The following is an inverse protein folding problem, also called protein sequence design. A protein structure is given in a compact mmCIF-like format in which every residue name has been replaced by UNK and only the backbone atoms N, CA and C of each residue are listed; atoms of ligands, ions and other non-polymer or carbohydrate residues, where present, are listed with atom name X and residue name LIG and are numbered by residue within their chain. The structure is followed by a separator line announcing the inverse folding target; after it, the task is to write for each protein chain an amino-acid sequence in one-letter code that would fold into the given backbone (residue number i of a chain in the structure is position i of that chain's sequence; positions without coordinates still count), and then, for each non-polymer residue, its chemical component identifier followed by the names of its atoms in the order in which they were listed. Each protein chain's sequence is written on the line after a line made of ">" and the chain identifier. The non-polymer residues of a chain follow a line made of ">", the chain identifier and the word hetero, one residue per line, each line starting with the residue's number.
data_IF_448656471852
#
_entry.id   IF_448656471852
#
_cell.length_a   1.000
_cell.length_b   1.000
_cell.length_c   1.000
_cell.angle_alpha   90.00
_cell.angle_beta   90.00
_cell.angle_gamma   90.00
#
_symmetry.space_group_name_H-M   'P 1'
#
loop_
_entity.id
_entity.type
_entity.pdbx_description
1 polymer ?
#
# COMPACT_ATOMS: atom_id res chain seq x y z
N UNK A 1 -10.56 64.38 -33.77
CA UNK A 1 -11.26 63.94 -32.51
C UNK A 1 -9.89 63.79 -31.38
N UNK A 2 -9.38 64.79 -30.95
CA UNK A 2 -8.40 64.87 -29.83
C UNK A 2 -8.16 64.11 -28.75
N UNK A 3 -7.63 62.90 -28.46
CA UNK A 3 -8.11 62.21 -27.57
C UNK A 3 -7.69 63.13 -26.34
N UNK A 4 -8.68 63.17 -24.86
CA UNK A 4 -8.13 63.55 -24.07
C UNK A 4 -6.89 63.06 -23.17
N UNK A 5 -5.83 63.86 -22.50
CA UNK A 5 -5.13 63.46 -21.99
C UNK A 5 -5.32 63.11 -21.12
N UNK A 6 -5.10 61.07 -20.58
CA UNK A 6 -5.20 60.35 -20.00
C UNK A 6 -4.53 60.85 -18.41
N UNK A 7 -5.34 61.46 -17.52
CA UNK A 7 -4.68 61.84 -16.08
C UNK A 7 -3.64 60.68 -15.46
N UNK A 8 -2.29 60.83 -15.74
CA UNK A 8 -1.39 59.68 -15.15
C UNK A 8 -1.32 59.25 -13.91
N UNK A 9 -2.31 60.04 -13.28
CA UNK A 9 -1.95 59.89 -11.51
C UNK A 9 -3.51 58.79 -11.79
N UNK A 10 -4.49 59.15 -12.02
CA UNK A 10 -5.48 57.98 -12.35
C UNK A 10 -5.73 56.80 -13.04
N UNK A 11 -4.56 56.70 -14.09
CA UNK A 11 -4.00 55.47 -14.34
C UNK A 11 -2.84 54.85 -13.81
N UNK A 12 -1.91 55.16 -12.60
CA UNK A 12 -1.11 54.70 -12.37
C UNK A 12 -2.02 54.20 -10.77
N UNK A 13 -3.00 54.80 -10.05
CA UNK A 13 -4.13 54.27 -8.96
C UNK A 13 -4.65 52.99 -9.64
N UNK A 14 -5.56 53.45 -10.90
CA UNK A 14 -5.95 51.85 -11.32
C UNK A 14 -4.80 50.54 -11.64
N UNK A 15 -3.83 50.41 -11.51
CA UNK A 15 -2.66 49.88 -11.95
C UNK A 15 -2.67 49.23 -10.65
N UNK A 16 -2.38 50.57 -9.49
CA UNK A 16 -2.02 50.12 -8.33
C UNK A 16 -2.95 48.91 -7.58
N UNK A 17 -4.24 49.07 -7.56
CA UNK A 17 -5.49 48.45 -7.53
C UNK A 17 -5.55 47.18 -7.85
N UNK A 18 -5.23 47.28 -9.16
CA UNK A 18 -5.25 45.83 -9.86
C UNK A 18 -4.31 45.13 -9.42
N UNK A 19 -3.22 45.97 -9.03
CA UNK A 19 -1.73 44.30 -8.50
C UNK A 19 -2.42 44.10 -7.05
N UNK A 20 -2.88 44.85 -6.34
CA UNK A 20 -2.71 45.21 -4.99
C UNK A 20 -4.26 43.58 -5.14
N UNK A 21 -5.00 43.85 -5.94
CA UNK A 21 -6.34 42.60 -6.31
C UNK A 21 -5.68 41.12 -6.75
N UNK A 22 -4.61 41.49 -7.71
CA UNK A 22 -4.01 40.14 -7.69
C UNK A 22 -3.63 39.81 -7.15
N UNK A 23 -2.35 40.47 -6.14
CA UNK A 23 -1.40 39.79 -5.32
C UNK A 23 -2.34 39.61 -3.95
N UNK A 24 -3.77 39.52 -3.53
CA UNK A 24 -4.75 39.22 -2.57
C UNK A 24 -5.14 38.08 -3.38
N UNK A 25 -5.51 38.25 -4.79
CA UNK A 25 -6.01 36.83 -5.08
C UNK A 25 -5.27 35.53 -5.57
N UNK A 26 -3.87 35.93 -5.48
CA UNK A 26 -3.14 34.98 -5.70
C UNK A 26 -2.75 34.58 -4.35
N UNK A 27 -2.69 35.32 -2.99
CA UNK A 27 -2.17 34.20 -1.94
C UNK A 27 -3.48 33.60 -1.77
N UNK A 28 -4.81 33.70 -1.61
CA UNK A 28 -5.74 32.94 -0.90
C UNK A 28 -5.62 32.01 -2.24
N UNK A 29 -5.34 32.13 -3.48
CA UNK A 29 -5.01 30.69 -3.92
C UNK A 29 -3.92 29.79 -3.80
N UNK A 30 -2.96 30.47 -3.45
CA UNK A 30 -1.94 29.30 -2.78
C UNK A 30 -2.10 29.10 -1.58
N UNK A 31 -3.30 29.85 -0.65
CA UNK A 31 -3.35 28.92 0.57
C UNK A 31 -4.37 28.02 0.60
N UNK A 32 -5.01 27.94 -0.19
CA UNK A 32 -6.11 27.31 -0.75
C UNK A 32 -5.46 25.77 -1.12
N UNK A 33 -4.59 26.06 -2.07
CA UNK A 33 -3.79 25.13 -2.58
C UNK A 33 -2.77 24.24 -2.21
N UNK A 34 -2.49 25.04 -0.80
CA UNK A 34 -1.28 24.42 0.42
C UNK A 34 -2.02 23.41 1.24
N UNK A 35 -4.03 23.67 1.45
CA UNK A 35 -4.58 22.87 2.33
C UNK A 35 -4.92 21.61 1.48
N UNK A 36 -5.10 22.03 0.08
CA UNK A 36 -5.75 20.86 -0.35
C UNK A 36 -4.68 19.70 -0.62
N UNK A 37 -3.17 20.31 -1.19
CA UNK A 37 -2.38 19.53 -1.28
C UNK A 37 -1.66 18.75 0.52
N UNK A 38 -2.21 19.32 1.33
CA UNK A 38 -1.88 18.35 2.45
C UNK A 38 -3.23 17.49 2.81
N UNK A 39 -4.61 17.73 2.13
CA UNK A 39 -4.89 17.19 2.71
C UNK A 39 -4.83 15.35 1.11
N UNK A 40 -4.11 16.24 0.38
CA UNK A 40 -3.98 14.94 -0.44
C UNK A 40 -2.76 13.82 -0.34
N UNK A 41 -1.99 14.75 0.38
CA UNK A 41 -0.84 13.95 1.70
C UNK A 41 -1.25 12.48 2.67
N UNK A 42 -1.81 13.52 3.14
CA UNK A 42 -2.81 12.55 4.36
C UNK A 42 -3.47 11.59 3.44
N UNK A 43 -4.15 11.37 3.14
CA UNK A 43 -4.95 10.54 1.92
C UNK A 43 -4.02 9.71 1.33
N UNK A 44 -2.76 9.90 1.10
CA UNK A 44 -1.82 9.40 0.68
C UNK A 44 -1.27 8.16 1.64
N UNK A 45 -0.90 9.03 2.74
CA UNK A 45 0.06 8.37 4.06
C UNK A 45 -1.04 7.40 4.74
N UNK A 46 -2.45 7.62 4.19
CA UNK A 46 -3.27 7.03 5.32
C UNK A 46 -3.33 5.18 3.91
N UNK A 47 -3.56 5.70 2.78
CA UNK A 47 -3.76 4.50 1.69
C UNK A 47 -2.73 3.68 2.42
N UNK A 48 -0.98 3.86 2.18
CA UNK A 48 0.42 3.40 2.55
C UNK A 48 0.15 2.81 3.92
N UNK A 49 0.11 2.98 4.99
CA UNK A 49 -0.13 2.82 6.24
C UNK A 49 -1.35 1.33 6.21
N UNK A 50 -2.62 1.30 5.83
CA UNK A 50 -3.52 0.44 5.66
C UNK A 50 -2.61 -0.40 4.26
N UNK A 51 -2.00 -0.36 3.38
CA UNK A 51 -1.09 -1.34 2.50
C UNK A 51 -0.48 -1.99 3.51
N UNK A 52 0.63 -1.30 4.15
CA UNK A 52 1.63 -1.95 4.90
C UNK A 52 1.40 -2.75 6.54
N UNK A 53 -0.23 -2.41 7.01
CA UNK A 53 -1.13 -3.17 7.81
C UNK A 53 -1.46 -4.18 6.91
N UNK A 54 -1.75 -4.28 5.99
CA UNK A 54 -2.45 -5.26 4.87
C UNK A 54 -1.60 -6.60 5.05
N UNK A 55 -0.09 -5.91 4.42
CA UNK A 55 1.11 -6.74 4.05
C UNK A 55 1.58 -7.56 5.44
N UNK A 56 1.74 -6.83 6.47
CA UNK A 56 2.15 -6.95 7.83
C UNK A 56 1.68 -8.31 8.14
N UNK A 57 -0.23 -8.34 8.11
CA UNK A 57 -1.14 -9.36 8.47
C UNK A 57 -1.17 -10.56 7.63
N UNK A 58 -0.88 -10.62 6.31
CA UNK A 58 -0.60 -11.54 5.32
C UNK A 58 0.53 -12.36 5.60
N UNK A 59 1.82 -11.35 5.74
CA UNK A 59 2.96 -12.09 6.27
C UNK A 59 2.82 -12.80 7.54
N UNK A 60 1.78 -12.04 8.50
CA UNK A 60 2.39 -12.78 9.82
C UNK A 60 1.19 -14.41 9.75
N UNK A 61 0.17 -14.20 8.89
CA UNK A 61 -0.82 -15.44 8.36
C UNK A 61 0.25 -16.52 8.30
N UNK A 62 1.19 -16.34 7.10
CA UNK A 62 1.60 -17.08 6.22
C UNK A 62 2.87 -17.36 7.47
N UNK A 63 3.51 -16.93 7.92
CA UNK A 63 4.90 -17.10 8.86
C UNK A 63 4.02 -18.46 9.74
N UNK A 64 2.52 -17.53 10.43
CA UNK A 64 1.69 -18.87 11.50
C UNK A 64 2.03 -20.24 10.82
N UNK A 65 1.38 -20.21 9.40
CA UNK A 65 0.96 -21.70 8.79
C UNK A 65 2.47 -22.27 8.85
N UNK A 66 3.82 -21.67 8.23
CA UNK A 66 4.46 -22.03 7.79
C UNK A 66 4.93 -22.72 9.14
N UNK A 67 5.57 -22.07 10.47
CA UNK A 67 5.73 -22.58 11.72
C UNK A 67 5.03 -23.80 12.05
N UNK A 68 3.52 -23.92 11.47
CA UNK A 68 2.91 -25.10 12.25
C UNK A 68 3.48 -26.49 11.21
N UNK A 69 3.52 -26.14 9.86
CA UNK A 69 3.79 -27.22 8.94
C UNK A 69 4.93 -28.09 9.50
N UNK A 70 6.24 -26.73 9.14
CA UNK A 70 7.97 -27.10 9.82
C UNK A 70 7.89 -28.10 11.53
N UNK A 71 7.06 -27.42 12.42
CA UNK A 71 6.56 -28.12 13.41
C UNK A 71 6.03 -29.51 13.97
N UNK A 72 5.19 -29.61 12.89
CA UNK A 72 4.71 -31.51 12.22
C UNK A 72 5.43 -31.86 11.82
N UNK A 73 6.47 -31.40 10.92
CA UNK A 73 6.92 -32.36 9.90
C UNK A 73 8.84 -32.49 10.22
N UNK A 74 8.89 -31.55 11.31
CA UNK A 74 10.71 -31.55 12.49
C UNK A 74 10.23 -32.84 13.36
N UNK A 75 9.35 -33.15 13.59
CA UNK A 75 9.63 -34.48 14.28
C UNK A 75 9.97 -35.97 13.56
N UNK A 76 9.93 -35.55 12.13
CA UNK A 76 10.11 -36.89 10.96
C UNK A 76 11.64 -36.74 10.67
N UNK A 77 12.50 -37.21 11.16
CA UNK A 77 13.73 -38.08 10.93
C UNK A 77 14.30 -38.23 9.96
N UNK A 78 13.38 -38.76 8.61
CA UNK A 78 13.63 -38.45 7.24
C UNK A 78 12.81 -37.69 6.50
N UNK A 79 12.62 -36.54 7.00
CA UNK A 79 12.47 -35.11 6.56
C UNK A 79 12.79 -34.30 6.82
N UNK A 80 13.78 -33.38 5.78
CA UNK A 80 14.34 -32.00 5.83
C UNK A 80 13.66 -31.16 5.78
N UNK A 81 13.20 -30.11 6.63
CA UNK A 81 12.78 -28.92 6.60
C UNK A 81 13.60 -27.96 6.02
N UNK A 82 13.10 -27.21 5.12
CA UNK A 82 14.10 -25.78 4.74
C UNK A 82 13.90 -24.37 5.75
N UNK A 83 14.12 -23.39 5.48
CA UNK A 83 13.71 -21.98 5.75
C UNK A 83 12.95 -21.90 4.68
N UNK A 84 11.88 -20.94 5.48
CA UNK A 84 10.76 -20.24 4.82
C UNK A 84 11.11 -19.79 3.24
N UNK A 85 10.34 -20.10 2.24
CA UNK A 85 10.63 -19.52 0.94
C UNK A 85 10.28 -17.98 0.85
N UNK A 86 11.11 -17.30 0.26
CA UNK A 86 11.59 -15.97 -0.25
C UNK A 86 9.99 -15.84 -1.20
N UNK A 87 9.47 -15.02 -1.06
CA UNK A 87 8.44 -14.30 -1.64
C UNK A 87 8.66 -14.38 -3.20
N UNK A 88 7.74 -14.85 -4.20
CA UNK A 88 8.18 -14.79 -5.66
C UNK A 88 7.62 -13.94 -6.19
N UNK A 89 8.68 -12.57 -6.86
CA UNK A 89 8.53 -11.51 -7.79
C UNK A 89 7.66 -11.90 -8.52
N UNK A 90 7.67 -12.94 -9.28
CA UNK A 90 6.35 -12.68 -10.24
C UNK A 90 5.16 -12.84 -9.80
N UNK A 91 4.50 -13.14 -8.84
CA UNK A 91 3.64 -13.30 -7.86
C UNK A 91 2.74 -12.16 -8.36
N UNK A 92 0.95 -12.19 -8.45
CA UNK A 92 0.47 -11.30 -8.63
C UNK A 92 -0.59 -11.46 -7.88
N UNK A 93 -0.51 -9.70 -7.29
CA UNK A 93 -0.98 -9.23 -6.02
C UNK A 93 -2.84 -9.19 -6.51
N UNK A 94 -3.34 -8.47 -8.01
CA UNK A 94 -4.22 -9.09 -7.63
C UNK A 94 -5.75 -10.52 -7.85
N UNK A 95 -4.18 -11.33 -7.50
CA UNK A 95 -4.68 -12.56 -7.12
C UNK A 95 -4.28 -12.90 -5.92
N UNK A 96 -3.91 -12.03 -4.87
CA UNK A 96 -3.94 -12.32 -3.12
C UNK A 96 -4.79 -12.76 -2.85
N UNK A 97 -6.30 -12.64 -2.93
CA UNK A 97 -7.42 -13.72 -2.19
C UNK A 97 -7.24 -14.96 -3.14
N UNK A 98 -6.82 -15.42 -4.17
CA UNK A 98 -7.01 -16.72 -4.59
C UNK A 98 -6.23 -17.46 -3.99
N UNK A 99 -4.50 -16.94 -3.59
CA UNK A 99 -3.43 -17.71 -3.40
C UNK A 99 -3.71 -17.89 -1.87
N UNK A 100 -4.47 -17.00 -1.15
CA UNK A 100 -4.53 -17.14 0.18
C UNK A 100 -5.66 -18.48 0.32
N UNK A 101 -6.27 -18.86 -0.51
CA UNK A 101 -7.76 -19.34 -0.94
C UNK A 101 -7.15 -20.86 -0.79
N UNK A 102 -5.92 -21.02 -1.50
CA UNK A 102 -5.27 -22.09 -2.02
C UNK A 102 -4.47 -22.83 -1.04
N UNK A 103 -3.91 -22.16 0.41
CA UNK A 103 -2.85 -22.62 1.24
C UNK A 103 -3.66 -23.60 2.14
N UNK A 104 -4.79 -23.73 2.33
CA UNK A 104 -5.73 -24.92 3.25
C UNK A 104 -5.67 -25.69 2.72
N UNK A 105 -6.74 -25.89 1.56
CA UNK A 105 -6.37 -26.84 0.64
C UNK A 105 -5.41 -27.98 0.34
N UNK A 106 -4.32 -26.86 -0.25
CA UNK A 106 -2.42 -27.59 -0.14
C UNK A 106 -2.01 -28.25 1.09
N UNK A 107 -2.69 -27.67 2.31
CA UNK A 107 -2.12 -28.01 3.57
C UNK A 107 -2.74 -29.28 4.19
N UNK A 108 -3.88 -29.23 3.66
CA UNK A 108 -4.69 -30.42 4.33
C UNK A 108 -4.47 -31.67 3.59
N UNK A 109 -3.80 -31.31 1.73
CA UNK A 109 -3.48 -32.71 1.49
C UNK A 109 -1.94 -33.04 1.55
N UNK A 110 -1.50 -32.44 2.02
CA UNK A 110 -0.12 -32.42 2.60
C UNK A 110 -0.29 -33.08 3.83
N UNK A 111 -0.87 -32.94 4.88
CA UNK A 111 -1.41 -33.80 5.56
C UNK A 111 -1.92 -35.11 5.58
N UNK A 112 -2.58 -35.14 4.85
CA UNK A 112 -3.11 -36.56 4.62
C UNK A 112 -2.01 -37.19 3.87
N UNK A 113 -1.36 -36.91 3.01
CA UNK A 113 -0.12 -37.82 2.17
C UNK A 113 0.71 -37.41 3.72
N UNK A 114 0.71 -37.21 4.23
CA UNK A 114 2.01 -36.97 5.62
C UNK A 114 1.41 -38.22 6.25
N UNK A 115 -0.05 -38.78 6.70
CA UNK A 115 -0.21 -39.37 7.36
C UNK A 115 0.18 -40.38 6.92
N UNK A 116 -0.65 -40.63 5.33
CA UNK A 116 -0.37 -42.09 4.65
C UNK A 116 0.82 -42.57 4.86
N UNK A 117 1.82 -42.18 4.85
CA UNK A 117 3.66 -41.99 5.01
C UNK A 117 3.81 -42.46 5.94
N UNK A 118 3.31 -42.16 7.45
CA UNK A 118 3.29 -42.50 8.76
C UNK A 118 2.96 -43.51 9.41
N UNK A 119 1.44 -43.77 8.45
CA UNK A 119 0.81 -45.22 8.74
C UNK A 119 1.77 -46.23 9.04
N UNK A 120 1.29 -47.04 9.58
CA UNK A 120 2.63 -47.77 10.49
C UNK A 120 3.54 -48.47 8.85
N UNK A 121 4.40 -48.53 8.74
CA UNK A 121 5.72 -49.64 8.94
C UNK A 121 6.01 -50.71 9.83
N UNK A 122 4.71 -51.13 10.23
CA UNK A 122 4.97 -52.43 11.00
C UNK A 122 5.28 -53.76 10.67
N UNK A 123 6.84 -53.57 10.43
CA UNK A 123 7.43 -54.41 10.06
C UNK A 123 8.79 -54.76 11.25
#
# INVERSE_FOLDING_TARGET
>A
MTADPVDPVARYKELLETAHHAARAHSEHERRRAVELVAEIHAADDRVKAAAEAQAQVTGEINGWWRQVVATVGELKWLTTTPRPAPDPAGRPELLREYLGQIEPATKEFYAALRKATWPRRR
#
